data_IF_307436927706
#
_entry.id   IF_307436927706
#
_cell.length_a   1.000
_cell.length_b   1.000
_cell.length_c   1.000
_cell.angle_alpha   90.00
_cell.angle_beta   90.00
_cell.angle_gamma   90.00
#
_symmetry.space_group_name_H-M   'P 1'
#
loop_
_entity.id
_entity.type
_entity.pdbx_description
1 polymer ?
#
# COMPACT_ATOMS: atom_id res chain seq x y z
N UNK A 1 -11.13 -1.36 -5.87
CA UNK A 1 -9.98 -1.44 -5.10
C UNK A 1 -9.30 -2.40 -4.61
N UNK A 2 -8.40 -2.53 -4.62
CA UNK A 2 -7.35 -3.41 -4.01
C UNK A 2 -7.27 -3.41 -2.19
N UNK A 3 -7.63 -4.29 -1.32
CA UNK A 3 -7.35 -4.25 -0.26
C UNK A 3 -6.25 -5.23 0.50
N UNK A 4 -5.34 -4.58 1.61
CA UNK A 4 -3.94 -4.97 1.50
C UNK A 4 -3.99 -4.83 3.40
N UNK A 5 -4.44 -5.90 3.60
CA UNK A 5 -4.59 -5.68 5.11
C UNK A 5 -5.82 -4.30 5.49
N UNK A 6 -5.91 -3.75 6.38
CA UNK A 6 -6.37 -2.04 7.25
C UNK A 6 -5.81 -1.15 6.00
N UNK A 7 -5.42 -1.43 4.94
CA UNK A 7 -4.79 -0.63 3.86
C UNK A 7 -5.84 -0.46 2.38
N UNK A 8 -6.51 0.41 1.70
CA UNK A 8 -6.67 0.02 0.14
C UNK A 8 -5.83 0.85 -0.37
N UNK A 9 -5.30 0.13 -0.87
CA UNK A 9 -3.92 0.40 -2.52
C UNK A 9 -5.18 1.48 -3.33
N UNK A 10 -4.43 2.56 -3.54
CA UNK A 10 -5.45 3.35 -4.53
C UNK A 10 -4.71 3.52 -6.28
N UNK A 11 -3.71 3.17 -6.30
CA UNK A 11 -2.61 3.15 -7.34
C UNK A 11 -0.94 2.31 -7.41
N UNK A 12 -0.37 1.76 -8.29
CA UNK A 12 0.77 1.43 -8.37
C UNK A 12 1.47 2.75 -8.68
N UNK A 13 2.36 3.08 -7.88
CA UNK A 13 3.51 4.53 -8.44
C UNK A 13 4.86 3.69 -8.54
N UNK A 14 5.33 2.81 -8.56
CA UNK A 14 6.72 1.73 -9.37
C UNK A 14 6.65 0.51 -9.03
N UNK A 15 7.72 -0.19 -9.61
CA UNK A 15 8.15 -1.42 -9.51
C UNK A 15 9.64 -1.35 -9.10
N UNK A 16 10.39 -2.47 -8.68
CA UNK A 16 11.44 -2.64 -8.43
C UNK A 16 12.05 -4.07 -8.54
N UNK A 17 12.99 -4.30 -8.18
CA UNK A 17 13.22 -5.79 -8.61
C UNK A 17 13.01 -6.79 -7.44
N UNK A 18 12.69 -6.04 -6.00
CA UNK A 18 12.13 -6.79 -5.09
C UNK A 18 10.50 -6.65 -4.24
N UNK A 19 10.14 -5.32 -5.15
CA UNK A 19 9.24 -4.75 -4.89
C UNK A 19 8.32 -4.26 -5.57
N UNK A 20 7.36 -3.97 -5.24
CA UNK A 20 6.08 -3.16 -6.10
C UNK A 20 5.90 -1.95 -4.85
N UNK A 21 5.77 -0.92 -5.07
CA UNK A 21 5.01 0.42 -4.61
C UNK A 21 4.20 0.85 -4.90
N UNK A 22 3.01 0.96 -3.75
CA UNK A 22 1.71 1.68 -4.17
C UNK A 22 1.79 2.90 -2.76
N UNK A 23 0.71 3.78 -4.06
CA UNK A 23 -0.30 4.88 -3.05
C UNK A 23 -1.26 4.17 -2.61
N UNK A 24 -1.61 4.31 -1.09
CA UNK A 24 -2.23 3.66 -0.16
C UNK A 24 -3.20 4.81 0.67
N UNK A 25 -4.29 4.44 1.15
CA UNK A 25 -5.31 5.06 2.22
C UNK A 25 -5.44 4.11 3.23
N UNK A 26 -5.42 4.99 4.46
CA UNK A 26 -6.38 4.31 5.56
C UNK A 26 -7.20 5.21 6.20
N UNK A 27 -8.41 4.79 7.05
CA UNK A 27 -9.02 5.44 7.85
C UNK A 27 -8.01 5.42 9.35
N UNK A 28 -8.13 6.47 10.10
CA UNK A 28 -7.37 6.52 10.98
C UNK A 28 -8.73 6.84 12.13
N UNK A 29 -8.01 6.77 13.42
CA UNK A 29 -9.15 7.57 14.37
C UNK A 29 -10.19 8.86 14.18
N UNK A 30 -11.77 9.07 14.63
CA UNK A 30 -12.36 10.32 14.23
C UNK A 30 -12.39 10.33 12.54
N UNK A 31 -12.08 9.09 11.60
CA UNK A 31 -12.83 9.59 10.26
C UNK A 31 -11.80 10.07 9.47
N UNK A 32 -10.48 10.22 9.85
CA UNK A 32 -9.64 10.78 8.93
C UNK A 32 -9.13 9.90 8.29
N UNK A 33 -8.96 10.57 6.97
CA UNK A 33 -7.82 9.33 5.88
C UNK A 33 -6.68 10.29 6.01
N UNK A 34 -5.61 8.80 6.27
CA UNK A 34 -4.04 9.31 5.93
C UNK A 34 -3.57 8.32 4.50
N UNK A 35 -3.19 9.44 3.86
CA UNK A 35 -2.51 9.02 2.74
C UNK A 35 -0.87 8.36 2.77
N UNK A 36 -0.36 6.67 2.68
CA UNK A 36 0.80 6.56 2.62
C UNK A 36 1.54 5.70 1.74
N UNK A 37 2.49 5.09 1.79
CA UNK A 37 2.84 4.07 0.72
C UNK A 37 2.77 2.90 1.76
N UNK A 38 2.60 1.83 0.44
CA UNK A 38 3.01 0.77 0.17
C UNK A 38 3.81 -0.11 -0.20
N UNK A 39 4.91 -0.76 0.32
CA UNK A 39 6.26 -1.64 -0.14
C UNK A 39 5.88 -3.15 -0.09
N UNK A 40 5.28 -3.70 -1.59
CA UNK A 40 4.97 -4.96 -1.24
C UNK A 40 5.77 -5.89 -1.98
N UNK A 41 6.78 -6.21 -0.85
CA UNK A 41 7.87 -7.22 -1.13
C UNK A 41 6.93 -8.43 -1.81
N UNK A 42 8.22 -9.21 -3.09
CA UNK A 42 7.88 -10.31 -3.53
C UNK A 42 8.18 -11.22 -2.68
N UNK A 43 7.42 -12.11 -3.11
CA UNK A 43 7.40 -13.62 -2.24
C UNK A 43 8.72 -13.95 -1.81
N UNK A 44 9.59 -14.42 -2.97
CA UNK A 44 10.96 -14.82 -3.20
C UNK A 44 12.31 -13.81 -2.21
N UNK A 45 11.30 -12.64 -1.34
CA UNK A 45 12.44 -12.00 -0.49
C UNK A 45 11.62 -11.84 0.59
N UNK A 46 10.72 -12.70 1.07
CA UNK A 46 9.81 -12.42 1.68
C UNK A 46 10.03 -13.27 3.22
#
# INVERSE_FOLDING_TARGET
MEQFGKYTLIRKIGTGGMAEVFLARTIVAQGLNKILVIKKIHTAYA
#
